data_IF_173918856784
#
_entry.id   IF_173918856784
#
_cell.length_a   1.000
_cell.length_b   1.000
_cell.length_c   1.000
_cell.angle_alpha   90.00
_cell.angle_beta   90.00
_cell.angle_gamma   90.00
#
_symmetry.space_group_name_H-M   'P 1'
#
loop_
_entity.id
_entity.type
_entity.pdbx_description
1 polymer ?
#
# COMPACT_ATOMS: atom_id res chain seq x y z
N UNK A 1 -4.32 44.22 1.91
CA UNK A 1 -4.78 42.55 1.92
C UNK A 1 -3.24 41.96 2.81
N UNK A 2 -3.74 41.10 3.98
CA UNK A 2 -2.73 39.98 3.91
C UNK A 2 -2.78 38.87 2.74
N UNK A 3 -1.41 38.90 2.75
CA UNK A 3 -1.03 37.65 1.72
C UNK A 3 -1.82 36.40 1.92
N UNK A 4 -2.41 35.67 1.39
CA UNK A 4 -2.55 34.68 1.48
C UNK A 4 -0.92 33.72 1.52
N UNK A 5 -0.83 32.96 2.35
CA UNK A 5 0.37 32.04 3.44
C UNK A 5 0.42 31.06 1.58
N UNK A 6 1.65 31.25 1.51
CA UNK A 6 2.02 30.11 0.06
C UNK A 6 2.25 28.71 0.18
N UNK A 7 0.84 28.57 0.12
CA UNK A 7 0.47 26.52 -0.01
C UNK A 7 1.86 25.59 -0.31
N UNK A 8 2.80 26.30 -1.41
CA UNK A 8 3.83 25.58 -1.48
C UNK A 8 4.93 25.76 -0.51
N UNK A 9 4.70 26.65 0.35
CA UNK A 9 5.81 26.77 1.44
C UNK A 9 6.32 25.53 1.98
N UNK A 10 7.34 24.94 1.69
CA UNK A 10 7.92 23.64 2.79
C UNK A 10 8.39 24.02 3.92
N UNK A 11 7.69 23.52 4.72
CA UNK A 11 7.91 23.32 6.17
C UNK A 11 9.31 22.80 6.48
N UNK A 12 10.25 23.53 6.14
CA UNK A 12 11.77 22.68 6.95
C UNK A 12 11.83 21.59 8.29
N UNK A 13 11.61 22.50 9.10
CA UNK A 13 11.51 21.94 10.58
C UNK A 13 10.64 20.69 10.55
N UNK A 14 9.43 20.32 9.95
CA UNK A 14 9.11 19.32 10.30
C UNK A 14 9.76 18.24 8.83
N UNK A 15 9.98 18.81 7.69
CA UNK A 15 11.14 17.96 6.89
C UNK A 15 12.02 17.52 7.66
N UNK A 16 12.82 18.16 8.46
CA UNK A 16 14.43 17.59 8.56
C UNK A 16 13.91 16.63 9.99
N UNK A 17 12.32 16.36 10.70
CA UNK A 17 11.95 15.59 11.97
C UNK A 17 11.37 14.76 11.42
N UNK A 18 11.16 14.86 10.03
CA UNK A 18 10.48 13.77 9.25
C UNK A 18 11.49 12.74 8.99
N UNK A 19 12.65 13.16 8.42
CA UNK A 19 13.90 12.52 7.94
C UNK A 19 14.43 11.74 9.17
N UNK A 20 14.61 12.52 10.17
CA UNK A 20 15.05 12.10 11.26
C UNK A 20 14.76 11.29 11.59
N UNK A 21 13.19 10.59 11.82
CA UNK A 21 12.98 9.97 12.91
C UNK A 21 12.50 8.28 11.95
N UNK A 22 12.56 8.99 10.48
CA UNK A 22 12.90 7.68 9.17
C UNK A 22 14.12 7.17 8.87
N UNK A 23 15.17 7.59 9.52
CA UNK A 23 16.44 7.46 9.22
C UNK A 23 16.50 6.50 10.62
N UNK A 24 16.21 7.17 11.66
CA UNK A 24 16.21 5.79 12.74
C UNK A 24 15.32 4.62 12.80
N UNK A 25 13.83 5.14 12.16
CA UNK A 25 12.93 3.69 11.82
C UNK A 25 13.72 2.74 10.96
N UNK A 26 14.34 3.18 9.87
CA UNK A 26 15.12 2.18 8.83
C UNK A 26 16.05 1.36 9.88
N UNK A 27 16.60 2.21 10.52
CA UNK A 27 17.86 1.29 11.39
C UNK A 27 17.51 0.26 12.79
N UNK A 28 16.30 0.83 13.44
CA UNK A 28 16.15 -0.10 14.33
C UNK A 28 14.54 -1.05 13.90
N UNK A 29 14.00 -0.75 13.34
CA UNK A 29 13.03 -1.61 12.81
C UNK A 29 11.93 -1.63 13.73
N UNK A 30 10.77 -2.51 13.85
CA UNK A 30 9.74 -2.35 14.46
C UNK A 30 10.03 -3.10 15.69
N UNK A 31 9.47 -2.05 16.54
CA UNK A 31 9.46 -2.14 18.39
C UNK A 31 8.40 -3.54 18.49
N UNK A 32 9.08 -4.76 19.29
CA UNK A 32 8.09 -5.73 19.21
C UNK A 32 7.05 -6.19 20.10
N UNK A 33 6.84 -4.83 21.25
CA UNK A 33 5.87 -4.50 22.15
C UNK A 33 4.84 -3.28 21.45
N UNK A 34 4.57 -3.10 20.17
CA UNK A 34 3.70 -2.62 19.55
C UNK A 34 2.73 -3.64 19.38
N UNK A 35 1.33 -2.76 19.72
CA UNK A 35 0.42 -3.63 19.51
C UNK A 35 -0.84 -2.95 19.51
N UNK A 36 -1.82 -3.52 19.11
CA UNK A 36 -3.16 -2.98 19.31
C UNK A 36 -3.86 -2.38 20.30
N UNK A 37 -4.44 -1.35 20.07
CA UNK A 37 -5.17 -1.19 21.47
C UNK A 37 -6.54 -1.00 21.68
N UNK A 38 -7.58 -0.82 22.75
CA UNK A 38 -8.32 -0.40 22.48
C UNK A 38 -8.93 0.76 22.27
N UNK A 39 -10.65 0.97 21.72
CA UNK A 39 -10.87 1.82 21.07
C UNK A 39 -10.89 3.35 22.09
N UNK A 40 -11.25 2.97 23.79
CA UNK A 40 -11.11 4.07 24.58
C UNK A 40 -9.64 4.17 24.82
N UNK A 41 -8.59 3.51 25.12
CA UNK A 41 -7.63 4.06 25.15
C UNK A 41 -6.85 4.82 24.19
N UNK A 42 -7.52 4.19 23.13
CA UNK A 42 -6.85 5.79 21.74
C UNK A 42 -7.58 6.86 21.54
N UNK A 43 -9.36 6.78 21.97
CA UNK A 43 -9.59 8.04 22.21
C UNK A 43 -9.02 8.60 23.41
N UNK A 44 -8.33 8.00 24.75
CA UNK A 44 -7.78 8.89 25.80
C UNK A 44 -6.62 9.47 25.48
N UNK A 45 -6.06 8.82 24.28
CA UNK A 45 -4.33 9.43 24.25
C UNK A 45 -4.45 10.42 23.15
N UNK A 46 -5.43 10.19 22.05
CA UNK A 46 -5.51 10.96 21.04
C UNK A 46 -6.48 12.17 21.22
N UNK A 47 -7.48 12.08 21.81
CA UNK A 47 -8.75 13.12 21.40
C UNK A 47 -9.44 13.49 20.71
N UNK A 48 -9.54 14.34 20.21
CA UNK A 48 -10.27 15.10 19.23
C UNK A 48 -9.01 15.73 18.22
N UNK A 49 -9.05 15.03 16.83
CA UNK A 49 -8.10 15.47 15.84
C UNK A 49 -8.25 15.79 14.77
N UNK A 50 -8.99 16.10 14.37
CA UNK A 50 -9.88 16.35 13.19
C UNK A 50 -10.74 17.80 13.95
N UNK A 51 -10.40 19.00 13.71
CA UNK A 51 -10.90 19.97 14.17
C UNK A 51 -10.82 21.50 13.22
N UNK A 52 -11.36 22.28 13.10
CA UNK A 52 -11.67 23.21 11.90
C UNK A 52 -10.26 24.51 11.57
N UNK A 53 -9.30 24.40 13.24
CA UNK A 53 -8.10 24.79 12.54
C UNK A 53 -6.89 24.18 12.92
N UNK A 54 -7.69 22.57 12.34
CA UNK A 54 -6.32 21.50 12.37
C UNK A 54 -5.12 21.46 14.18
N UNK A 55 -4.15 20.88 14.32
CA UNK A 55 -3.46 20.51 15.22
C UNK A 55 -2.03 21.38 14.92
N UNK A 56 -1.78 21.36 13.84
CA UNK A 56 -0.31 21.35 13.14
C UNK A 56 0.04 20.44 13.00
N UNK A 57 1.52 20.49 12.18
CA UNK A 57 2.30 19.72 11.78
C UNK A 57 2.87 18.87 13.01
N UNK A 58 3.45 19.44 13.98
CA UNK A 58 4.14 18.96 14.82
C UNK A 58 3.43 18.46 15.82
N UNK A 59 2.34 18.28 16.36
CA UNK A 59 1.29 17.68 17.38
C UNK A 59 0.61 16.62 16.30
N UNK A 60 0.52 16.25 15.16
CA UNK A 60 0.25 15.69 14.16
C UNK A 60 1.11 14.32 14.29
N UNK A 61 2.43 14.75 13.92
CA UNK A 61 3.61 14.18 13.52
C UNK A 61 4.06 13.41 15.02
N UNK A 62 4.05 13.99 16.54
CA UNK A 62 3.95 13.66 17.64
C UNK A 62 2.44 12.56 17.87
N UNK A 63 1.99 13.03 17.88
CA UNK A 63 0.86 11.58 17.84
C UNK A 63 0.95 10.22 16.67
N UNK A 64 1.23 10.68 15.79
CA UNK A 64 1.63 9.94 14.74
C UNK A 64 3.40 8.58 15.51
N UNK A 65 3.76 9.20 15.66
CA UNK A 65 5.19 8.52 16.33
C UNK A 65 4.81 7.82 17.64
N UNK A 66 3.96 8.30 18.34
CA UNK A 66 4.01 7.95 19.74
C UNK A 66 3.06 7.57 20.28
N UNK A 67 1.55 7.56 19.67
CA UNK A 67 0.19 6.65 19.53
C UNK A 67 0.19 5.95 18.18
N UNK A 68 -0.08 6.31 17.20
CA UNK A 68 -0.38 5.74 15.99
C UNK A 68 0.73 4.52 15.80
N UNK A 69 2.23 4.71 15.70
CA UNK A 69 2.57 3.82 15.11
C UNK A 69 2.80 2.83 16.06
N UNK A 70 2.82 3.43 17.81
CA UNK A 70 3.21 1.83 18.80
C UNK A 70 1.55 0.95 18.65
N UNK A 71 0.61 1.49 18.78
CA UNK A 71 -0.74 0.85 18.32
C UNK A 71 -0.78 -0.08 17.56
N UNK A 72 0.44 0.17 16.53
CA UNK A 72 -0.05 -1.12 15.12
C UNK A 72 1.22 -2.57 15.62
N UNK A 73 0.32 -3.29 14.87
CA UNK A 73 1.02 -4.90 15.25
C UNK A 73 2.30 -4.65 14.37
N UNK A 74 3.39 -5.07 14.94
CA UNK A 74 4.87 -5.07 13.47
C UNK A 74 4.68 -6.50 12.93
N UNK A 75 4.33 -6.32 12.19
CA UNK A 75 4.18 -7.57 10.90
C UNK A 75 5.17 -7.75 10.41
N UNK A 76 6.31 -6.73 10.15
CA UNK A 76 7.49 -7.11 9.64
C UNK A 76 8.84 -7.44 10.58
N UNK A 77 8.83 -7.74 11.71
CA UNK A 77 9.36 -7.94 12.99
C UNK A 77 9.58 -9.48 12.60
N UNK A 78 10.75 -10.22 12.99
CA UNK A 78 10.84 -11.87 12.86
C UNK A 78 10.08 -12.48 13.63
N UNK A 79 9.62 -12.40 14.39
CA UNK A 79 8.72 -12.94 15.50
C UNK A 79 7.49 -12.76 15.41
N UNK A 80 6.94 -11.78 14.07
CA UNK A 80 5.75 -12.08 13.71
C UNK A 80 5.06 -13.28 12.76
N UNK A 81 4.63 -14.18 13.49
CA UNK A 81 4.33 -15.30 12.74
C UNK A 81 2.54 -15.49 12.48
N UNK A 82 2.30 -14.59 11.99
CA UNK A 82 0.56 -14.46 11.74
C UNK A 82 0.61 -13.95 9.95
N UNK A 83 -0.44 -14.54 9.38
CA UNK A 83 -0.63 -14.46 8.26
C UNK A 83 0.61 -14.86 6.94
N UNK A 84 0.86 -15.07 6.13
CA UNK A 84 1.68 -14.28 4.97
C UNK A 84 2.29 -13.28 5.17
N UNK A 85 2.95 -12.93 6.12
CA UNK A 85 3.67 -11.32 5.80
C UNK A 85 4.99 -11.82 5.44
N UNK A 86 5.72 -10.86 4.45
CA UNK A 86 7.05 -10.74 4.07
C UNK A 86 7.57 -9.78 4.66
N UNK A 87 8.61 -10.21 5.12
CA UNK A 87 9.47 -8.55 5.39
C UNK A 87 9.91 -7.73 4.56
N UNK A 88 9.85 -6.75 4.58
CA UNK A 88 10.17 -5.84 3.40
C UNK A 88 11.70 -5.47 3.29
N UNK A 89 12.47 -5.69 2.36
CA UNK A 89 14.13 -5.12 1.97
C UNK A 89 14.34 -3.72 2.55
N UNK A 90 15.19 -2.94 3.06
CA UNK A 90 15.95 -1.88 3.35
C UNK A 90 15.31 -1.54 2.10
N UNK A 91 15.95 -1.75 1.00
CA UNK A 91 15.44 -0.78 -0.46
C UNK A 91 14.09 -0.91 -0.70
N UNK A 92 13.26 -1.76 -0.64
CA UNK A 92 11.56 -1.17 -0.51
C UNK A 92 11.48 -0.35 0.21
N UNK A 93 11.64 -0.75 1.45
CA UNK A 93 11.33 0.57 2.36
C UNK A 93 11.63 1.94 1.91
N UNK A 94 13.50 2.34 1.28
CA UNK A 94 13.52 2.90 1.09
C UNK A 94 13.29 3.91 -0.24
N UNK A 95 12.41 2.74 -1.34
CA UNK A 95 12.00 3.36 -2.19
C UNK A 95 10.46 3.53 -1.92
N UNK A 96 9.85 2.81 -1.06
CA UNK A 96 8.82 3.16 -0.81
C UNK A 96 8.56 5.01 -0.15
N UNK A 97 9.53 5.43 0.43
CA UNK A 97 9.43 6.85 0.57
C UNK A 97 9.77 7.68 -0.50
N UNK A 98 10.55 7.45 -1.03
CA UNK A 98 11.25 8.51 -2.43
C UNK A 98 9.85 8.43 -3.04
N UNK A 99 8.95 7.56 -3.65
CA UNK A 99 8.07 7.34 -4.12
C UNK A 99 7.11 8.31 -3.88
N UNK A 100 6.64 8.36 -2.84
CA UNK A 100 5.62 9.41 -2.24
C UNK A 100 5.78 10.64 -1.89
N UNK A 101 7.48 10.86 -2.24
CA UNK A 101 7.78 12.64 -2.46
C UNK A 101 8.17 12.85 -3.97
N UNK A 102 8.16 11.33 -4.70
CA UNK A 102 7.96 11.89 -6.34
C UNK A 102 7.05 12.17 -6.95
N UNK A 103 5.69 11.55 -6.14
CA UNK A 103 4.52 11.94 -6.54
C UNK A 103 4.19 11.69 -8.51
N UNK A 104 4.78 10.57 -8.24
CA UNK A 104 4.59 9.81 -9.69
C UNK A 104 3.15 9.64 -9.85
N UNK A 105 2.34 10.28 -11.31
CA UNK A 105 0.79 9.38 -11.34
C UNK A 105 1.21 8.42 -12.43
N UNK A 106 1.08 7.26 -12.66
CA UNK A 106 1.11 6.54 -12.73
C UNK A 106 -0.38 5.70 -14.28
N UNK A 107 -1.24 6.98 -13.89
CA UNK A 107 -2.82 6.49 -14.23
C UNK A 107 -2.77 6.64 -15.94
N UNK A 108 -2.03 6.62 -16.27
CA UNK A 108 -1.94 6.38 -18.28
C UNK A 108 -0.09 7.07 -18.39
N UNK A 109 0.14 6.56 -19.90
CA UNK A 109 1.53 6.74 -20.76
C UNK A 109 1.91 7.81 -20.65
N UNK A 110 1.02 8.71 -21.01
CA UNK A 110 1.46 10.14 -21.14
C UNK A 110 2.09 10.54 -19.46
N UNK A 111 1.59 10.61 -18.47
CA UNK A 111 1.81 10.88 -17.07
C UNK A 111 2.94 10.57 -16.68
N UNK A 112 3.20 9.27 -16.63
CA UNK A 112 4.06 8.23 -15.84
C UNK A 112 4.86 7.24 -16.69
N UNK A 113 4.72 7.26 -17.90
CA UNK A 113 5.77 6.68 -18.94
C UNK A 113 7.15 5.56 -18.01
N UNK A 114 7.63 5.90 -17.74
CA UNK A 114 8.78 5.45 -16.83
C UNK A 114 8.46 4.56 -15.68
N UNK A 115 7.52 4.98 -14.65
CA UNK A 115 6.78 4.03 -14.09
C UNK A 115 6.12 2.65 -14.43
N UNK A 116 5.09 3.20 -15.52
CA UNK A 116 4.44 2.16 -16.67
C UNK A 116 5.56 1.05 -17.47
N UNK A 117 6.65 1.52 -17.98
CA UNK A 117 7.18 1.02 -18.06
C UNK A 117 8.08 -0.18 -17.46
N UNK A 118 8.77 0.10 -16.08
CA UNK A 118 9.52 -0.10 -15.24
C UNK A 118 8.20 -1.23 -14.64
N UNK A 119 6.79 -0.99 -13.84
CA UNK A 119 6.46 -2.32 -14.06
C UNK A 119 5.88 -2.79 -14.95
N UNK A 120 6.04 -2.94 -16.05
CA UNK A 120 5.46 -3.91 -17.44
C UNK A 120 7.05 -4.62 -17.35
N UNK A 121 8.31 -4.45 -16.91
CA UNK A 121 9.39 -4.91 -17.02
C UNK A 121 9.07 -6.33 -15.70
N UNK A 122 9.19 -5.55 -14.44
CA UNK A 122 9.12 -6.25 -13.27
C UNK A 122 7.70 -7.29 -13.62
N UNK A 123 6.56 -7.40 -14.46
CA UNK A 123 5.45 -8.06 -14.65
C UNK A 123 6.06 -9.46 -15.28
N UNK A 124 6.36 -9.01 -16.77
CA UNK A 124 7.54 -9.86 -17.41
C UNK A 124 8.23 -10.44 -16.84
N UNK A 125 9.03 -9.98 -16.15
CA UNK A 125 9.83 -11.00 -15.57
C UNK A 125 9.28 -11.76 -14.14
N UNK A 126 8.39 -11.46 -13.43
CA UNK A 126 7.38 -12.86 -12.79
C UNK A 126 6.59 -13.74 -13.53
N UNK A 127 6.50 -12.94 -14.75
CA UNK A 127 5.67 -14.44 -15.86
C UNK A 127 6.57 -15.39 -15.57
N UNK A 128 8.05 -14.91 -16.22
CA UNK A 128 9.02 -15.69 -16.98
C UNK A 128 9.02 -16.42 -15.49
N UNK A 129 9.41 -16.27 -14.41
CA UNK A 129 9.90 -16.93 -13.30
C UNK A 129 8.56 -18.29 -12.73
N UNK A 130 7.47 -17.39 -13.07
CA UNK A 130 6.41 -18.51 -12.79
C UNK A 130 5.89 -19.47 -13.79
N UNK A 131 6.51 -19.15 -14.98
CA UNK A 131 6.57 -20.29 -16.12
C UNK A 131 5.13 -19.80 -17.26
N UNK A 132 4.91 -18.79 -17.17
CA UNK A 132 4.19 -18.29 -18.53
C UNK A 132 4.59 -18.06 -19.76
N UNK A 133 3.97 -18.01 -21.02
CA UNK A 133 4.41 -17.75 -21.93
C UNK A 133 4.71 -16.39 -22.23
N UNK A 134 5.46 -16.52 -23.51
CA UNK A 134 6.30 -15.14 -23.58
C UNK A 134 4.98 -14.13 -24.19
N UNK A 135 4.85 -12.78 -23.34
CA UNK A 135 3.93 -12.31 -24.04
C UNK A 135 2.63 -12.32 -23.23
N UNK A 136 2.81 -12.67 -21.88
CA UNK A 136 1.49 -13.11 -20.71
C UNK A 136 1.84 -11.61 -20.24
N UNK A 137 0.73 -10.85 -20.44
CA UNK A 137 0.08 -9.67 -19.35
C UNK A 137 0.08 -9.98 -18.21
N UNK A 138 0.27 -9.03 -17.30
CA UNK A 138 -0.15 -8.87 -15.54
C UNK A 138 -0.74 -7.39 -15.56
N UNK A 139 -0.63 -7.03 -13.76
CA UNK A 139 -1.12 -6.01 -13.23
C UNK A 139 -0.62 -6.56 -11.74
N UNK A 140 -0.18 -4.95 -11.44
CA UNK A 140 -0.29 -5.28 -9.75
C UNK A 140 -1.85 -4.54 -8.86
N UNK A 141 -1.78 -5.36 -7.98
CA UNK A 141 -3.20 -4.51 -7.52
C UNK A 141 -2.82 -4.30 -5.83
N UNK A 142 -3.97 -3.56 -5.31
CA UNK A 142 -3.81 -3.36 -3.80
C UNK A 142 -3.92 -5.03 -2.93
N UNK A 143 -4.47 -5.91 -3.33
CA UNK A 143 -4.50 -7.20 -2.45
C UNK A 143 -4.94 -8.18 -2.99
N UNK A 144 -4.95 -9.40 -2.34
CA UNK A 144 -5.25 -10.60 -3.20
C UNK A 144 -6.98 -10.56 -3.99
N UNK A 145 -7.78 -9.88 -2.67
CA UNK A 145 -8.86 -10.03 -3.05
C UNK A 145 -9.34 -9.09 -4.55
N UNK A 146 -8.73 -8.14 -4.45
CA UNK A 146 -8.44 -7.40 -6.18
C UNK A 146 -8.15 -7.94 -7.03
N UNK A 147 -7.24 -9.58 -6.86
CA UNK A 147 -6.49 -9.91 -7.59
C UNK A 147 -7.34 -11.23 -8.03
N UNK A 148 -7.86 -11.49 -7.29
CA UNK A 148 -8.78 -13.06 -7.39
C UNK A 148 -9.83 -12.08 -8.31
N UNK A 149 -10.31 -11.19 -7.97
CA UNK A 149 -11.61 -10.20 -9.24
C UNK A 149 -11.16 -10.19 -10.47
N UNK A 150 -9.91 -10.10 -10.42
CA UNK A 150 -9.40 -9.86 -11.78
C UNK A 150 -9.33 -10.48 -12.65
N UNK A 151 -8.86 -11.46 -11.89
CA UNK A 151 -8.61 -13.14 -12.75
C UNK A 151 -9.73 -13.70 -13.12
N UNK A 152 -10.58 -13.67 -12.52
CA UNK A 152 -12.21 -14.13 -12.58
C UNK A 152 -12.81 -13.28 -13.81
N UNK A 153 -12.58 -11.85 -13.60
CA UNK A 153 -13.24 -11.27 -14.60
C UNK A 153 -12.19 -11.67 -15.67
N UNK A 154 -10.89 -11.30 -16.21
CA UNK A 154 -10.43 -11.78 -17.34
C UNK A 154 -10.72 -13.67 -17.61
N UNK A 155 -10.76 -14.32 -16.96
CA UNK A 155 -11.37 -15.74 -17.22
C UNK A 155 -12.65 -15.26 -17.75
N UNK A 156 -13.21 -14.81 -17.26
CA UNK A 156 -14.88 -14.61 -18.67
C UNK A 156 -14.69 -13.81 -19.37
N UNK A 157 -14.01 -12.67 -19.68
CA UNK A 157 -13.67 -12.40 -20.85
C UNK A 157 -13.21 -12.83 -21.66
N UNK A 158 -12.28 -13.99 -21.46
CA UNK A 158 -11.22 -14.19 -22.03
C UNK A 158 -12.95 -15.42 -23.03
N UNK A 159 -13.41 -16.50 -22.03
CA UNK A 159 -14.54 -17.15 -22.49
C UNK A 159 -15.55 -16.46 -23.38
N UNK A 160 -15.97 -15.40 -23.17
CA UNK A 160 -16.69 -14.84 -24.04
C UNK A 160 -16.76 -14.34 -25.44
N UNK A 161 -15.00 -13.90 -25.43
CA UNK A 161 -14.14 -13.30 -26.91
C UNK A 161 -14.04 -15.11 -27.85
N UNK A 162 -13.75 -16.30 -26.85
CA UNK A 162 -13.36 -17.13 -27.47
C UNK A 162 -14.76 -18.16 -28.21
N UNK A 163 -15.91 -17.38 -27.59
CA UNK A 163 -16.97 -18.70 -27.66
C UNK A 163 -18.10 -17.50 -28.64
N UNK A 164 -17.67 -15.91 -28.92
CA UNK A 164 -18.48 -15.32 -29.64
C UNK A 164 -19.84 -15.67 -28.91
N UNK A 165 -19.97 -15.50 -27.60
CA UNK A 165 -21.21 -15.82 -26.79
C UNK A 165 -21.13 -15.84 -25.46
N UNK A 166 -21.76 -14.75 -25.07
CA UNK A 166 -22.17 -14.48 -23.50
C UNK A 166 -23.23 -15.31 -22.65
N UNK A 167 -23.01 -16.46 -21.85
CA UNK A 167 -23.87 -17.31 -20.75
C UNK A 167 -24.70 -16.63 -20.31
N UNK A 168 -25.73 -16.75 -19.71
CA UNK A 168 -26.81 -16.11 -18.77
C UNK A 168 -26.44 -16.84 -17.25
N UNK A 169 -25.36 -17.39 -17.27
CA UNK A 169 -24.69 -17.92 -15.96
C UNK A 169 -23.44 -18.80 -16.29
N UNK A 170 -22.47 -18.22 -15.26
CA UNK A 170 -21.21 -18.52 -14.90
C UNK A 170 -21.47 -19.71 -13.53
N UNK A 171 -20.41 -20.42 -13.56
CA UNK A 171 -20.54 -20.65 -12.36
C UNK A 171 -18.76 -21.31 -12.15
N UNK A 172 -18.49 -21.00 -10.71
CA UNK A 172 -17.40 -20.89 -10.14
C UNK A 172 -17.24 -22.33 -9.30
N UNK A 173 -16.04 -22.89 -9.59
CA UNK A 173 -16.07 -24.60 -8.86
C UNK A 173 -14.17 -23.56 -7.20
N UNK A 174 -14.98 -23.81 -6.13
CA UNK A 174 -13.60 -23.21 -5.72
C UNK A 174 -13.82 -24.25 -4.17
N UNK A 175 -12.65 -24.85 -3.55
CA UNK A 175 -13.48 -25.31 -2.23
C UNK A 175 -13.99 -25.20 -0.68
N UNK A 176 -14.13 -25.54 -0.14
CA UNK A 176 -14.97 -25.18 1.01
C UNK A 176 -13.61 -24.56 1.84
N UNK A 177 -12.45 -24.75 1.30
CA UNK A 177 -11.32 -24.10 2.09
C UNK A 177 -10.76 -22.31 1.21
N UNK A 178 -11.42 -22.44 -0.08
CA UNK A 178 -10.85 -20.99 -0.82
C UNK A 178 -11.57 -19.94 0.63
N UNK A 179 -10.40 -18.89 -0.13
CA UNK A 179 -10.46 -17.79 0.12
C UNK A 179 -11.89 -17.19 0.44
N UNK A 180 -12.36 -16.08 1.08
CA UNK A 180 -13.88 -15.45 1.31
C UNK A 180 -13.72 -14.60 -0.03
N UNK A 181 -12.95 -13.99 -0.66
CA UNK A 181 -12.69 -13.73 -2.06
C UNK A 181 -13.83 -14.11 -3.06
N UNK A 182 -13.33 -15.53 -2.95
CA UNK A 182 -13.85 -16.41 -4.01
C UNK A 182 -15.64 -16.59 -3.92
N UNK A 183 -16.30 -16.56 -3.20
CA UNK A 183 -17.26 -16.78 -2.55
C UNK A 183 -18.54 -15.54 -2.84
#
# INVERSE_FOLDING_TARGET
MPSLPNPFARNSSAIESMLAWLKRRLKTGPDPKNGARTFDELQASMGETITRDGLGWEQAFTLFTDVIVPSTRPFNHPTSLSFVAAAPTPASLGFDAVLGVAEIFAGNWDGGSGAIYAENQAIDWLAEQVGYPAGAGGVFVSGGTLGNLSALHAARAAYERKHSARPDRFRILCSTQAHSSIE
#
